data_IF_292475445850
#
_entry.id   IF_292475445850
#
_cell.length_a   1.000
_cell.length_b   1.000
_cell.length_c   1.000
_cell.angle_alpha   90.00
_cell.angle_beta   90.00
_cell.angle_gamma   90.00
#
_symmetry.space_group_name_H-M   'P 1'
#
loop_
_entity.id
_entity.type
_entity.pdbx_description
1 polymer ?
#
# COMPACT_ATOMS: atom_id res chain seq x y z
N UNK A 1 9.19 39.87 13.28
CA UNK A 1 8.95 40.41 11.88
C UNK A 1 10.21 39.11 11.20
N UNK A 2 9.73 38.16 10.63
CA UNK A 2 10.42 36.77 10.15
C UNK A 2 10.81 37.70 8.73
N UNK A 3 11.68 37.67 7.72
CA UNK A 3 12.27 37.97 6.83
C UNK A 3 12.09 36.13 6.32
N UNK A 4 11.21 36.05 5.52
CA UNK A 4 11.12 34.49 4.46
C UNK A 4 12.11 35.09 3.36
N UNK A 5 13.01 34.32 3.35
CA UNK A 5 13.95 34.25 1.86
C UNK A 5 13.29 33.25 0.82
N UNK A 6 13.12 33.85 0.02
CA UNK A 6 12.25 32.66 -1.34
C UNK A 6 13.53 32.59 -2.27
N UNK A 7 13.85 31.31 -2.22
CA UNK A 7 15.19 31.18 -3.61
C UNK A 7 14.27 30.66 -4.56
N UNK A 8 14.51 31.12 -5.76
CA UNK A 8 14.36 30.78 -6.84
C UNK A 8 15.26 29.75 -7.78
N UNK A 9 14.45 28.64 -7.88
CA UNK A 9 15.63 27.61 -8.07
C UNK A 9 15.82 28.05 -9.69
N UNK A 10 16.46 28.64 -10.54
CA UNK A 10 16.55 28.79 -11.74
C UNK A 10 17.76 27.89 -12.56
N UNK A 11 16.79 26.13 -13.13
CA UNK A 11 17.57 25.29 -13.58
C UNK A 11 18.36 26.00 -14.96
N UNK A 12 19.97 26.68 -15.10
CA UNK A 12 20.69 26.77 -15.99
C UNK A 12 20.67 25.25 -16.86
N UNK A 13 20.25 25.06 -17.96
CA UNK A 13 20.59 24.03 -18.93
C UNK A 13 22.36 24.26 -19.26
N UNK A 14 23.32 22.93 -19.26
CA UNK A 14 24.01 23.39 -19.41
C UNK A 14 24.26 22.91 -21.01
N UNK A 15 24.26 23.55 -21.94
CA UNK A 15 24.44 23.45 -23.27
C UNK A 15 26.28 23.75 -23.31
N UNK A 16 26.78 22.10 -23.39
CA UNK A 16 28.02 22.01 -24.38
C UNK A 16 27.61 22.63 -25.33
N UNK A 17 28.17 23.90 -26.02
CA UNK A 17 29.02 22.94 -27.25
C UNK A 17 30.24 24.39 -27.79
N UNK A 18 31.30 24.02 -28.12
CA UNK A 18 32.69 24.34 -27.97
C UNK A 18 32.66 25.60 -29.68
N UNK A 19 33.94 26.39 -29.49
CA UNK A 19 34.68 26.84 -30.21
C UNK A 19 34.40 28.19 -30.83
N UNK A 20 35.76 28.68 -30.86
CA UNK A 20 35.88 30.10 -31.50
C UNK A 20 35.50 31.49 -31.26
N UNK A 21 36.11 32.43 -31.12
CA UNK A 21 37.06 33.70 -31.26
C UNK A 21 37.47 34.22 -30.26
N UNK A 22 38.71 34.72 -30.73
CA UNK A 22 40.03 35.46 -29.49
C UNK A 22 39.37 36.81 -30.31
N UNK A 23 38.68 38.10 -28.97
CA UNK A 23 39.30 38.75 -29.02
C UNK A 23 39.12 40.13 -27.84
N UNK A 24 40.31 40.51 -27.48
CA UNK A 24 39.91 41.81 -26.05
C UNK A 24 39.54 41.92 -25.03
N UNK A 25 39.91 41.46 -23.90
CA UNK A 25 40.11 42.39 -22.77
C UNK A 25 40.47 42.00 -21.35
N UNK A 26 41.97 42.50 -21.32
CA UNK A 26 42.41 41.51 -20.16
C UNK A 26 42.29 41.92 -18.92
N UNK A 27 41.22 42.88 -19.05
CA UNK A 27 40.45 43.07 -17.68
C UNK A 27 39.02 42.05 -17.07
N UNK A 28 38.50 42.00 -18.50
CA UNK A 28 37.61 40.53 -18.04
C UNK A 28 37.95 39.23 -17.83
N UNK A 29 38.54 38.76 -17.83
CA UNK A 29 39.39 37.68 -17.83
C UNK A 29 39.05 37.42 -16.22
N UNK A 30 39.80 38.31 -15.54
CA UNK A 30 40.00 38.26 -14.38
C UNK A 30 38.75 38.75 -13.59
N UNK A 31 37.64 39.42 -14.09
CA UNK A 31 36.34 38.97 -13.70
C UNK A 31 35.73 37.90 -13.63
N UNK A 32 36.06 37.49 -14.68
CA UNK A 32 35.73 36.01 -14.70
C UNK A 32 36.28 34.85 -14.06
N UNK A 33 37.50 34.90 -14.04
CA UNK A 33 38.01 34.22 -12.72
C UNK A 33 37.45 34.18 -11.62
N UNK A 34 37.27 35.37 -10.63
CA UNK A 34 36.65 35.51 -9.59
C UNK A 34 35.38 35.16 -9.59
N UNK A 35 34.18 35.41 -10.36
CA UNK A 35 33.31 35.32 -10.64
C UNK A 35 33.22 33.14 -10.49
N UNK A 36 34.22 32.55 -11.46
CA UNK A 36 34.07 31.32 -11.35
C UNK A 36 34.44 30.60 -9.85
N UNK A 37 35.34 31.20 -9.05
CA UNK A 37 35.66 30.93 -7.91
C UNK A 37 34.55 31.21 -6.91
N UNK A 38 33.94 32.19 -6.77
CA UNK A 38 32.52 32.69 -5.95
C UNK A 38 31.51 31.63 -6.53
N UNK A 39 31.68 31.41 -7.03
CA UNK A 39 30.03 29.96 -7.79
C UNK A 39 30.70 29.02 -7.05
N UNK A 40 32.09 28.66 -7.50
CA UNK A 40 32.30 27.34 -6.33
C UNK A 40 32.51 27.52 -4.78
N UNK A 41 32.54 28.46 -4.12
CA UNK A 41 32.50 28.40 -2.92
C UNK A 41 30.99 28.59 -2.85
N UNK A 42 30.54 29.18 -3.12
CA UNK A 42 28.54 28.67 -3.21
C UNK A 42 28.69 27.52 -3.16
N UNK A 43 28.54 26.77 -4.17
CA UNK A 43 28.47 25.44 -4.13
C UNK A 43 28.79 24.74 -3.18
N UNK A 44 30.12 25.03 -3.00
CA UNK A 44 30.73 24.14 -1.74
C UNK A 44 29.83 24.02 -0.44
N UNK A 45 30.00 25.58 0.16
CA UNK A 45 28.90 25.71 1.05
C UNK A 45 27.60 25.17 1.07
N UNK A 46 26.90 25.16 -0.14
CA UNK A 46 25.63 24.57 -0.24
C UNK A 46 25.77 22.98 -0.38
N UNK A 47 26.68 22.46 -0.49
CA UNK A 47 27.06 21.48 -0.40
C UNK A 47 27.15 20.70 1.30
N UNK A 48 27.51 21.38 1.73
CA UNK A 48 27.99 21.52 3.08
C UNK A 48 26.31 21.48 4.25
N UNK A 49 26.00 22.38 3.54
CA UNK A 49 24.63 22.70 4.23
C UNK A 49 23.19 21.85 4.11
N UNK A 50 23.51 20.76 3.03
CA UNK A 50 22.89 19.78 2.45
C UNK A 50 23.10 18.53 3.24
N UNK A 51 24.45 18.39 3.45
CA UNK A 51 24.34 17.52 4.32
C UNK A 51 24.36 16.97 5.62
N UNK A 52 24.49 18.49 6.33
CA UNK A 52 24.31 18.72 7.50
C UNK A 52 22.27 18.81 7.51
N UNK A 53 21.42 19.15 6.63
CA UNK A 53 20.23 19.04 6.45
C UNK A 53 19.58 18.08 5.99
N UNK A 54 18.76 17.76 7.00
CA UNK A 54 17.44 16.68 6.55
C UNK A 54 16.86 16.41 4.83
N UNK A 55 17.58 17.28 4.34
CA UNK A 55 16.90 17.12 2.74
C UNK A 55 16.87 15.83 2.22
N UNK A 56 17.94 15.33 2.06
CA UNK A 56 18.26 14.51 1.77
C UNK A 56 17.37 12.72 2.32
N UNK A 57 17.03 12.94 3.63
CA UNK A 57 16.65 11.88 3.81
C UNK A 57 15.54 11.76 3.84
N UNK A 58 14.70 13.06 3.93
CA UNK A 58 13.50 13.80 3.80
C UNK A 58 12.56 12.96 2.31
N UNK A 59 13.49 13.38 1.33
CA UNK A 59 13.17 13.08 -0.04
C UNK A 59 13.29 11.29 -0.36
N UNK A 60 14.32 10.71 0.41
CA UNK A 60 13.93 9.22 0.09
C UNK A 60 13.01 8.62 0.34
N UNK A 61 12.24 9.37 1.98
CA UNK A 61 11.27 8.65 2.74
C UNK A 61 10.07 9.48 1.64
N UNK A 62 10.07 10.08 1.70
CA UNK A 62 8.55 10.50 0.43
C UNK A 62 8.94 9.62 -0.36
N UNK A 63 10.28 9.24 -1.49
CA UNK A 63 9.85 8.84 -2.94
C UNK A 63 9.50 7.20 -1.91
N UNK A 64 9.51 6.63 -1.03
CA UNK A 64 9.86 5.55 -0.79
C UNK A 64 8.17 5.13 0.08
N UNK A 65 7.72 6.14 0.69
CA UNK A 65 6.28 6.02 0.64
C UNK A 65 5.28 6.15 -0.54
N UNK A 66 5.54 7.00 -1.21
CA UNK A 66 4.72 7.19 -2.72
C UNK A 66 5.39 5.39 -3.33
N UNK A 67 6.48 4.92 -3.29
CA UNK A 67 6.38 3.48 -3.86
C UNK A 67 5.41 2.77 -3.14
N UNK A 68 5.83 2.51 -2.27
CA UNK A 68 4.74 1.81 -0.87
C UNK A 68 2.99 2.04 -1.30
N UNK A 69 2.68 3.26 -1.25
CA UNK A 69 1.03 3.08 -1.70
C UNK A 69 0.97 3.28 -2.73
N UNK A 70 1.49 3.15 -4.12
CA UNK A 70 1.66 2.61 -5.33
C UNK A 70 1.53 1.10 -5.12
N UNK A 71 2.73 0.20 -4.72
CA UNK A 71 2.72 -1.13 -4.44
C UNK A 71 1.60 -1.70 -3.43
N UNK A 72 0.66 -0.59 -2.69
CA UNK A 72 -0.30 -1.41 -1.48
C UNK A 72 -1.50 -1.19 -2.74
N UNK A 73 -1.98 -0.11 -3.22
CA UNK A 73 -2.78 0.11 -4.73
C UNK A 73 -2.65 -1.27 -5.44
N UNK A 74 -1.65 -1.54 -6.10
CA UNK A 74 -1.73 -2.79 -7.08
C UNK A 74 -1.65 -4.01 -6.53
N UNK A 75 -1.57 -3.91 -5.35
CA UNK A 75 -1.28 -5.12 -4.23
C UNK A 75 -2.95 -5.78 -4.29
N UNK A 76 -3.75 -4.72 -3.86
CA UNK A 76 -5.13 -4.38 -3.67
C UNK A 76 -5.95 -5.17 -4.88
N UNK A 77 -5.69 -4.39 -5.91
CA UNK A 77 -6.02 -4.59 -7.45
C UNK A 77 -5.92 -5.99 -7.49
N UNK A 78 -4.79 -6.46 -7.49
CA UNK A 78 -4.86 -7.67 -8.04
C UNK A 78 -5.33 -8.80 -7.29
N UNK A 79 -4.95 -8.33 -6.20
CA UNK A 79 -6.14 -9.63 -5.36
C UNK A 79 -7.53 -9.23 -5.33
N UNK A 80 -8.18 -8.51 -5.60
CA UNK A 80 -9.69 -8.36 -6.06
C UNK A 80 -9.86 -8.88 -7.44
N UNK A 81 -8.52 -9.03 -8.38
CA UNK A 81 -9.31 -8.98 -9.24
C UNK A 81 -8.85 -10.78 -9.95
N UNK A 82 -8.47 -11.31 -8.73
CA UNK A 82 -8.27 -12.83 -8.79
C UNK A 82 -9.12 -13.31 -7.79
N UNK A 83 -9.79 -12.60 -6.51
CA UNK A 83 -10.42 -13.54 -5.33
C UNK A 83 -12.01 -13.35 -5.90
N UNK A 84 -12.23 -12.33 -6.10
CA UNK A 84 -13.87 -11.81 -6.76
C UNK A 84 -14.39 -12.59 -7.79
N UNK A 85 -13.55 -12.93 -8.86
CA UNK A 85 -13.62 -14.17 -9.85
C UNK A 85 -13.81 -15.86 -9.71
N UNK A 86 -12.62 -16.27 -8.60
CA UNK A 86 -12.56 -17.10 -7.97
C UNK A 86 -14.02 -17.72 -7.53
N UNK A 87 -14.61 -17.17 -6.48
CA UNK A 87 -15.19 -17.03 -5.64
C UNK A 87 -17.21 -16.98 -6.50
N UNK A 88 -17.11 -16.03 -7.19
CA UNK A 88 -17.73 -16.10 -8.30
C UNK A 88 -18.05 -17.38 -8.86
N UNK A 89 -17.37 -18.22 -9.32
CA UNK A 89 -17.29 -19.40 -10.01
C UNK A 89 -17.35 -20.58 -9.27
N UNK A 90 -17.03 -20.28 -7.95
CA UNK A 90 -17.17 -21.40 -6.95
C UNK A 90 -18.73 -21.32 -6.76
N UNK A 91 -19.47 -20.09 -6.65
CA UNK A 91 -20.44 -19.68 -6.08
C UNK A 91 -21.53 -20.67 -7.31
N UNK A 92 -20.93 -20.37 -8.58
CA UNK A 92 -21.89 -20.96 -9.47
C UNK A 92 -22.03 -22.25 -9.59
N UNK A 93 -21.09 -22.95 -9.08
CA UNK A 93 -20.73 -24.65 -9.85
C UNK A 93 -21.37 -24.91 -8.22
N UNK A 94 -21.69 -24.34 -7.61
CA UNK A 94 -22.09 -24.62 -6.06
C UNK A 94 -23.92 -24.84 -6.28
N UNK A 95 -23.77 -23.88 -6.82
CA UNK A 95 -25.64 -22.94 -7.29
C UNK A 95 -26.06 -24.52 -8.03
N UNK A 96 -25.21 -25.03 -9.25
CA UNK A 96 -25.25 -26.18 -9.96
C UNK A 96 -25.42 -27.41 -9.57
N UNK A 97 -24.86 -27.68 -8.49
CA UNK A 97 -24.84 -29.08 -7.26
C UNK A 97 -26.22 -28.94 -6.42
N UNK A 98 -25.92 -28.23 -5.95
CA UNK A 98 -26.91 -27.85 -4.64
C UNK A 98 -28.27 -26.87 -5.65
N UNK A 99 -29.42 -26.85 -6.24
CA UNK A 99 -29.90 -25.82 -6.34
C UNK A 99 -30.95 -25.29 -5.58
N UNK A 100 -30.92 -24.31 -4.82
CA UNK A 100 -31.71 -22.95 -4.08
C UNK A 100 -33.15 -23.95 -4.57
N UNK A 101 -33.53 -23.91 -5.69
CA UNK A 101 -34.87 -24.74 -5.63
C UNK A 101 -35.25 -25.83 -5.36
N UNK A 102 -33.90 -27.11 -5.57
CA UNK A 102 -34.33 -28.28 -4.72
C UNK A 102 -34.57 -28.28 -3.29
N UNK A 103 -33.74 -27.40 -2.34
CA UNK A 103 -34.00 -27.03 -1.10
C UNK A 103 -35.13 -26.52 -0.46
N UNK A 104 -35.58 -25.49 -0.95
CA UNK A 104 -37.16 -25.04 -1.37
C UNK A 104 -38.39 -25.97 -1.26
N UNK A 105 -38.24 -26.64 -2.31
CA UNK A 105 -39.10 -28.17 -2.81
C UNK A 105 -38.73 -29.27 -1.60
N UNK A 106 -37.59 -29.45 -1.17
CA UNK A 106 -37.70 -30.78 0.12
C UNK A 106 -38.56 -29.79 1.29
N UNK A 107 -38.68 -28.69 0.88
CA UNK A 107 -39.26 -27.62 2.64
C UNK A 107 -41.12 -28.28 2.17
N UNK A 108 -41.20 -28.35 0.71
CA UNK A 108 -42.70 -28.83 0.78
C UNK A 108 -43.18 -30.33 0.87
N UNK A 109 -42.45 -30.89 1.28
CA UNK A 109 -42.52 -32.48 1.53
C UNK A 109 -42.63 -32.63 2.63
N UNK A 110 -43.69 -33.83 2.82
CA UNK A 110 -44.05 -34.19 4.58
C UNK A 110 -42.38 -34.52 4.80
N UNK A 111 -42.31 -34.27 6.05
CA UNK A 111 -40.69 -34.05 6.92
C UNK A 111 -40.62 -35.79 7.39
N UNK A 112 -39.81 -35.95 6.49
CA UNK A 112 -38.84 -37.02 7.21
C UNK A 112 -37.13 -36.74 8.05
N UNK A 113 -37.12 -37.47 8.82
CA UNK A 113 -35.26 -37.29 9.45
C UNK A 113 -34.77 -36.97 8.77
N UNK A 114 -34.62 -37.94 6.88
CA UNK A 114 -33.40 -37.65 6.37
C UNK A 114 -33.95 -36.34 5.33
N UNK A 115 -35.31 -36.06 5.01
CA UNK A 115 -34.89 -34.86 4.45
C UNK A 115 -34.39 -33.43 5.10
N UNK A 116 -35.13 -33.74 6.48
CA UNK A 116 -34.41 -32.27 7.34
C UNK A 116 -32.90 -32.40 7.45
N UNK A 117 -32.75 -33.18 7.60
CA UNK A 117 -30.38 -33.41 7.84
C UNK A 117 -30.80 -33.03 6.55
N UNK A 118 -30.89 -33.11 4.87
CA UNK A 118 -30.28 -32.69 3.66
C UNK A 118 -30.89 -31.12 3.78
N UNK A 119 -31.99 -30.80 4.24
CA UNK A 119 -32.01 -29.04 4.43
C UNK A 119 -31.61 -28.76 5.27
N UNK A 120 -31.26 -28.95 6.43
CA UNK A 120 -30.16 -28.22 7.29
C UNK A 120 -28.74 -28.06 7.03
N UNK A 121 -28.27 -29.55 6.07
CA UNK A 121 -26.98 -29.40 5.53
C UNK A 121 -27.20 -28.66 4.64
N UNK A 122 -27.62 -28.71 3.64
CA UNK A 122 -27.73 -27.50 2.19
C UNK A 122 -27.59 -26.16 3.04
N UNK A 123 -28.36 -25.57 3.90
CA UNK A 123 -28.38 -24.27 4.09
C UNK A 123 -27.39 -24.28 5.11
N UNK A 124 -26.78 -25.28 5.62
CA UNK A 124 -25.31 -24.74 6.41
C UNK A 124 -24.12 -24.74 5.30
N UNK A 125 -23.82 -25.53 4.32
CA UNK A 125 -22.96 -25.44 3.01
C UNK A 125 -23.53 -23.93 2.57
N UNK A 126 -24.64 -23.24 2.05
CA UNK A 126 -24.14 -21.81 1.76
C UNK A 126 -24.21 -21.34 2.75
N UNK A 127 -24.61 -21.08 4.23
CA UNK A 127 -24.16 -19.76 5.13
C UNK A 127 -22.67 -20.14 5.95
N UNK A 128 -21.61 -21.40 5.33
CA UNK A 128 -20.65 -21.78 5.78
C UNK A 128 -20.18 -20.76 4.15
N UNK A 129 -20.17 -20.93 2.95
CA UNK A 129 -19.33 -20.42 1.57
C UNK A 129 -19.90 -18.88 2.15
N UNK A 130 -20.94 -18.36 2.45
CA UNK A 130 -21.09 -17.11 2.33
C UNK A 130 -19.97 -16.36 3.56
N UNK A 131 -20.16 -17.05 4.67
CA UNK A 131 -19.09 -16.55 5.74
C UNK A 131 -17.56 -16.53 5.47
N UNK A 132 -17.02 -17.38 4.47
CA UNK A 132 -15.71 -17.46 3.77
C UNK A 132 -15.69 -16.45 3.16
N UNK A 133 -16.53 -16.02 2.36
CA UNK A 133 -16.32 -15.11 1.33
C UNK A 133 -16.31 -13.56 1.88
N UNK A 134 -16.96 -13.95 3.38
CA UNK A 134 -17.24 -12.43 3.96
C UNK A 134 -15.93 -12.03 4.79
N UNK A 135 -15.22 -13.12 5.39
CA UNK A 135 -13.89 -13.32 5.83
C UNK A 135 -12.86 -13.12 4.85
N UNK A 136 -12.75 -13.34 3.85
CA UNK A 136 -11.87 -12.98 2.27
C UNK A 136 -11.85 -12.04 2.23
N UNK A 137 -13.32 -11.11 2.00
CA UNK A 137 -13.33 -10.09 1.44
C UNK A 137 -12.62 -9.00 2.72
N UNK A 138 -12.67 -9.23 3.63
CA UNK A 138 -12.42 -8.63 4.85
C UNK A 138 -10.59 -8.53 4.96
N UNK A 139 -10.20 -9.61 4.90
CA UNK A 139 -8.79 -9.76 4.46
C UNK A 139 -7.87 -9.21 3.34
N UNK A 140 -8.57 -9.65 2.12
CA UNK A 140 -8.54 -8.01 0.89
C UNK A 140 -8.80 -7.00 0.79
N UNK A 141 -9.95 -6.51 1.75
CA UNK A 141 -9.95 -5.26 1.78
C UNK A 141 -9.33 -4.74 3.40
N UNK A 142 -7.98 -3.89 2.20
CA UNK A 142 -7.05 -3.26 2.79
C UNK A 142 -7.50 -1.58 3.65
N UNK A 143 -8.13 -1.86 4.92
CA UNK A 143 -8.39 -1.34 5.37
C UNK A 143 -6.96 -0.24 5.44
N UNK A 144 -7.41 1.55 4.88
CA UNK A 144 -6.00 2.59 4.91
C UNK A 144 -5.61 2.17 6.27
N UNK A 145 -4.27 1.56 6.31
CA UNK A 145 -2.83 1.05 7.32
C UNK A 145 -2.56 2.26 7.46
N UNK A 146 -2.68 3.01 8.72
CA UNK A 146 -1.86 4.01 9.23
C UNK A 146 -0.54 4.24 8.44
N UNK A 147 -0.68 5.14 7.81
CA UNK A 147 0.87 5.60 6.78
C UNK A 147 0.91 6.57 7.21
N UNK A 148 2.21 6.47 7.25
CA UNK A 148 3.27 7.76 7.83
C UNK A 148 2.66 8.96 7.06
N UNK A 149 2.62 9.97 8.06
CA UNK A 149 1.79 11.16 8.03
C UNK A 149 2.84 12.18 7.21
N UNK A 150 3.13 12.25 6.14
CA UNK A 150 3.65 13.28 4.84
C UNK A 150 4.01 14.53 5.36
N UNK A 151 2.82 15.10 6.18
CA UNK A 151 2.44 16.15 6.75
C UNK A 151 3.37 16.89 7.84
N UNK A 152 4.20 15.53 8.57
CA UNK A 152 5.20 15.62 9.19
C UNK A 152 6.81 16.53 8.75
N UNK A 153 6.40 16.09 7.01
CA UNK A 153 7.95 16.49 6.54
C UNK A 153 7.02 17.50 6.41
N UNK A 154 7.21 18.59 6.85
CA UNK A 154 6.82 20.71 6.93
C UNK A 154 8.85 21.39 6.80
N UNK A 155 8.16 22.59 5.95
CA UNK A 155 9.53 23.10 6.40
C UNK A 155 10.54 23.48 7.22
N UNK A 156 10.15 23.38 8.66
CA UNK A 156 10.76 23.26 9.96
C UNK A 156 11.42 21.57 10.20
N UNK A 157 10.75 20.93 9.81
CA UNK A 157 11.12 19.09 10.04
C UNK A 157 12.58 18.92 8.92
N UNK A 158 12.48 19.84 7.70
CA UNK A 158 13.37 20.10 6.49
C UNK A 158 14.52 20.27 6.74
N UNK A 159 14.60 21.47 7.08
CA UNK A 159 15.52 22.48 7.95
C UNK A 159 16.13 22.21 9.20
N UNK A 160 15.64 21.08 9.96
CA UNK A 160 16.17 20.30 11.01
C UNK A 160 17.56 19.66 10.70
N UNK A 161 18.31 19.53 11.93
CA UNK A 161 19.50 18.95 12.13
C UNK A 161 19.56 17.38 12.05
N UNK A 162 19.96 16.79 10.60
CA UNK A 162 19.99 15.35 10.98
C UNK A 162 19.85 14.28 11.72
N UNK A 163 21.05 14.50 12.62
CA UNK A 163 20.36 13.58 14.41
C UNK A 163 18.85 13.76 14.45
N UNK A 164 18.64 14.66 14.21
CA UNK A 164 17.28 15.31 15.32
C UNK A 164 16.08 14.07 15.00
N UNK A 165 15.78 15.10 12.48
CA UNK A 165 15.12 14.63 12.19
C UNK A 165 15.23 12.91 12.15
N UNK A 166 16.45 12.31 12.09
CA UNK A 166 16.59 11.23 11.91
C UNK A 166 15.71 10.42 13.19
N UNK A 167 16.21 10.72 14.00
CA UNK A 167 15.70 9.79 15.78
C UNK A 167 14.29 9.95 15.73
N UNK A 168 13.59 11.43 15.27
CA UNK A 168 12.27 11.44 15.33
C UNK A 168 11.71 10.13 14.49
N UNK A 169 12.28 10.62 13.04
CA UNK A 169 11.86 9.44 11.76
C UNK A 169 11.71 7.94 12.49
N UNK A 170 13.12 7.85 13.10
CA UNK A 170 12.83 6.07 13.58
C UNK A 170 12.15 5.76 14.22
N UNK A 171 11.32 6.60 15.20
CA UNK A 171 10.30 6.44 15.93
C UNK A 171 9.38 6.24 15.81
N UNK A 172 8.88 7.20 15.01
CA UNK A 172 7.70 6.72 13.59
C UNK A 172 7.64 5.83 13.22
N UNK A 173 8.63 5.78 12.62
CA UNK A 173 8.62 4.15 12.04
C UNK A 173 8.46 2.97 12.75
N UNK A 174 9.39 3.12 13.90
CA UNK A 174 9.32 1.68 14.85
C UNK A 174 7.79 1.32 15.62
N UNK A 175 7.16 2.73 15.52
CA UNK A 175 5.62 2.74 16.18
C UNK A 175 4.68 2.26 15.27
N UNK A 176 4.90 2.45 13.68
CA UNK A 176 4.43 2.14 12.85
C UNK A 176 4.68 0.26 12.13
N UNK A 177 5.65 -0.01 12.59
CA UNK A 177 6.04 -1.38 12.13
C UNK A 177 5.34 -1.98 13.31
N UNK A 178 5.09 -1.83 14.68
CA UNK A 178 4.64 -2.52 15.68
C UNK A 178 3.16 -2.07 15.47
N UNK A 179 2.65 -1.48 15.20
CA UNK A 179 1.01 -1.11 14.54
C UNK A 179 0.71 -2.53 13.52
N UNK A 180 1.76 -2.02 12.35
CA UNK A 180 1.73 -3.23 11.37
C UNK A 180 1.59 -4.71 11.52
N UNK A 181 2.70 -4.86 12.16
CA UNK A 181 2.74 -6.66 12.91
C UNK A 181 0.98 -6.93 13.85
N UNK A 182 0.51 -5.80 14.52
CA UNK A 182 -0.40 -6.44 15.33
C UNK A 182 -1.65 -6.57 14.66
N UNK A 183 -1.67 -5.45 13.37
CA UNK A 183 -2.65 -5.76 12.19
C UNK A 183 -2.51 -7.10 10.86
N UNK A 184 -1.33 -7.16 11.00
CA UNK A 184 -0.97 -8.26 10.55
C UNK A 184 -1.82 -9.92 10.95
N UNK A 185 -1.43 -9.91 12.41
CA UNK A 185 -1.57 -10.66 12.64
C UNK A 185 -3.48 -11.29 12.90
N UNK A 186 -3.69 -9.83 12.83
CA UNK A 186 -5.38 -10.01 12.74
C UNK A 186 -5.93 -10.23 11.63
N UNK A 187 -5.26 -9.91 10.03
CA UNK A 187 -5.59 -10.50 8.85
C UNK A 187 -4.44 -12.01 9.22
N UNK A 188 -4.07 -12.36 9.56
CA UNK A 188 -3.57 -14.06 9.56
C UNK A 188 -4.74 -14.62 10.19
N UNK A 189 -5.50 -14.26 11.37
CA UNK A 189 -6.34 -14.72 12.30
C UNK A 189 -7.68 -14.79 11.28
N UNK A 190 -7.87 -13.76 10.57
CA UNK A 190 -9.39 -14.21 9.52
C UNK A 190 -9.33 -14.81 8.29
N UNK A 191 -7.92 -14.97 7.89
CA UNK A 191 -7.76 -15.49 6.66
C UNK A 191 -7.97 -16.95 7.04
N UNK A 192 -6.92 -17.39 8.06
CA UNK A 192 -7.12 -19.26 9.05
C UNK A 192 -8.87 -19.20 9.09
N UNK A 193 -9.67 -18.15 9.74
CA UNK A 193 -11.11 -18.23 9.74
C UNK A 193 -11.94 -18.77 8.27
N UNK A 194 -11.70 -18.12 7.15
CA UNK A 194 -11.93 -18.10 5.83
C UNK A 194 -11.76 -19.64 5.26
N UNK A 195 -10.28 -19.56 5.47
CA UNK A 195 -9.84 -21.17 5.33
C UNK A 195 -10.86 -22.68 5.79
N UNK A 196 -10.96 -22.34 7.07
CA UNK A 196 -11.63 -23.29 7.81
C UNK A 196 -12.96 -23.36 7.63
N UNK A 197 -13.60 -21.93 7.07
CA UNK A 197 -15.23 -22.00 6.67
C UNK A 197 -15.23 -22.92 5.38
N UNK A 198 -14.26 -22.62 4.43
CA UNK A 198 -14.04 -23.29 3.07
C UNK A 198 -14.12 -24.59 3.54
N UNK A 199 -13.22 -25.16 3.63
CA UNK A 199 -13.48 -26.52 4.35
C UNK A 199 -14.38 -27.40 4.94
N UNK A 200 -15.10 -26.46 5.95
CA UNK A 200 -16.78 -26.85 6.38
C UNK A 200 -17.48 -26.74 5.18
N UNK A 201 -17.55 -26.19 4.38
CA UNK A 201 -18.76 -25.84 3.20
C UNK A 201 -18.57 -27.13 2.69
N UNK A 202 -17.57 -27.39 2.30
CA UNK A 202 -16.95 -28.60 1.12
C UNK A 202 -17.47 -29.57 1.79
N UNK A 203 -17.23 -29.98 3.25
CA UNK A 203 -17.69 -31.65 4.17
C UNK A 203 -19.05 -31.16 4.12
N UNK A 204 -19.91 -30.21 4.08
CA UNK A 204 -21.35 -30.16 4.60
C UNK A 204 -22.34 -30.34 2.93
N UNK A 205 -21.06 -30.14 1.37
CA UNK A 205 -21.80 -30.15 0.07
C UNK A 205 -21.82 -31.49 -0.15
N UNK A 206 -20.40 -32.64 0.21
CA UNK A 206 -20.49 -33.64 0.23
C UNK A 206 -21.65 -34.20 0.94
N UNK A 207 -21.85 -34.29 2.66
CA UNK A 207 -22.77 -34.78 3.31
C UNK A 207 -24.43 -34.44 2.41
N UNK A 208 -24.17 -33.45 2.09
CA UNK A 208 -25.61 -33.58 0.73
C UNK A 208 -25.85 -33.89 -0.10
N UNK A 209 -24.82 -34.44 -0.73
CA UNK A 209 -24.91 -35.10 -1.71
C UNK A 209 -24.84 -36.86 -2.02
N UNK A 210 -24.84 -37.34 -0.68
CA UNK A 210 -24.72 -38.40 -0.08
C UNK A 210 -26.44 -38.69 0.99
N UNK A 211 -26.92 -37.54 0.96
CA UNK A 211 -28.23 -37.86 1.36
C UNK A 211 -29.49 -37.71 0.72
N UNK A 212 -28.65 -37.02 -0.68
CA UNK A 212 -29.49 -36.59 -1.84
C UNK A 212 -29.96 -38.13 -2.53
#
# INVERSE_FOLDING_TARGET
MHQTKTYKVTVIEDCENNSEQQNNNSSDSRLNYDALDEIKQIREEDKRLFDLTSISECLNIAMHEYDLERNKKQSFDNRAGIIIPVFAAIGIAIYNIISVKDIIHSMSQPITFVLLLQIVTGLMAYFSLISSFVFAVNVISVKPFENFDIKIIDSQFISMAKIQSGSKLLEVYLNLVRIHRKRNEQTAKMLARSQWSMIISIILIMAYLILK
#
